data_IF_814807236769
#
_entry.id   IF_814807236769
#
_cell.length_a   1.000
_cell.length_b   1.000
_cell.length_c   1.000
_cell.angle_alpha   90.00
_cell.angle_beta   90.00
_cell.angle_gamma   90.00
#
_symmetry.space_group_name_H-M   'P 1'
#
loop_
_entity.id
_entity.type
_entity.pdbx_description
1 polymer ?
#
# COMPACT_ATOMS: atom_id res chain seq x y z
N UNK A 1 -19.68 13.08 46.11
CA UNK A 1 -20.46 13.11 45.03
C UNK A 1 -19.24 12.42 43.97
N UNK A 2 -19.46 11.12 43.57
CA UNK A 2 -18.16 11.05 42.82
C UNK A 2 -18.64 11.10 41.18
N UNK A 3 -17.76 11.95 40.70
CA UNK A 3 -17.83 12.48 38.84
C UNK A 3 -16.75 11.23 38.52
N UNK A 4 -17.70 9.95 38.21
CA UNK A 4 -17.27 9.22 36.84
C UNK A 4 -17.55 9.79 35.43
N UNK A 5 -16.33 10.42 35.09
CA UNK A 5 -16.05 10.79 33.43
C UNK A 5 -16.47 9.17 32.41
N UNK A 6 -17.86 9.79 32.01
CA UNK A 6 -17.73 8.38 30.89
C UNK A 6 -16.67 7.60 30.20
N UNK A 7 -16.16 6.65 30.22
CA UNK A 7 -15.10 5.94 29.50
C UNK A 7 -15.74 6.08 27.72
N UNK A 8 -15.43 7.04 27.38
CA UNK A 8 -15.70 6.98 25.40
C UNK A 8 -15.41 5.60 25.25
N UNK A 9 -16.21 4.91 24.83
CA UNK A 9 -15.48 3.42 23.95
C UNK A 9 -15.05 3.77 22.83
N UNK A 10 -13.67 4.20 22.64
CA UNK A 10 -12.99 4.25 21.45
C UNK A 10 -13.13 3.02 20.33
N UNK A 11 -13.79 3.36 19.38
CA UNK A 11 -14.32 2.49 18.44
C UNK A 11 -13.11 2.51 17.15
N UNK A 12 -12.52 1.44 17.01
CA UNK A 12 -11.38 1.00 16.36
C UNK A 12 -12.04 0.75 15.34
N UNK A 13 -11.45 1.80 13.95
CA UNK A 13 -11.44 1.34 12.59
C UNK A 13 -11.44 0.38 12.22
N UNK A 14 -12.06 -1.01 11.41
CA UNK A 14 -11.50 -2.12 11.40
C UNK A 14 -10.60 -1.72 9.67
N UNK A 15 -10.45 -0.86 8.88
CA UNK A 15 -9.88 -0.79 7.74
C UNK A 15 -9.51 1.02 7.86
N UNK A 16 -8.70 1.63 7.39
CA UNK A 16 -8.15 2.74 7.69
C UNK A 16 -7.24 3.01 6.30
N UNK A 17 -8.21 3.82 5.17
CA UNK A 17 -7.03 4.32 4.14
C UNK A 17 -6.47 5.95 4.11
N UNK A 18 -5.84 6.61 3.58
CA UNK A 18 -5.02 7.29 3.81
C UNK A 18 -4.36 7.81 2.48
N UNK A 19 -4.70 8.81 1.51
CA UNK A 19 -4.37 8.86 0.88
C UNK A 19 -3.24 10.53 0.01
N UNK A 20 -2.25 10.00 -0.31
CA UNK A 20 -1.28 11.21 -0.68
C UNK A 20 -1.33 11.18 -1.83
N UNK A 21 -0.79 12.93 -2.38
CA UNK A 21 -0.81 12.85 -3.88
C UNK A 21 0.71 13.52 -3.50
N UNK A 22 1.55 12.67 -4.65
CA UNK A 22 2.87 13.33 -4.89
C UNK A 22 3.44 13.58 -6.18
N UNK A 23 3.64 15.23 -6.17
CA UNK A 23 4.10 15.80 -7.19
C UNK A 23 5.30 15.62 -8.07
N UNK A 24 5.05 15.51 -9.33
CA UNK A 24 6.78 15.85 -10.55
C UNK A 24 7.16 16.12 -9.85
N UNK A 25 8.95 15.81 -9.86
CA UNK A 25 10.10 16.42 -9.33
C UNK A 25 10.23 16.18 -7.53
N UNK A 26 9.34 15.45 -6.80
CA UNK A 26 9.90 15.29 -5.45
C UNK A 26 10.67 14.01 -5.60
N UNK A 27 11.08 14.19 -4.22
CA UNK A 27 12.37 12.99 -3.70
C UNK A 27 10.94 12.10 -3.66
N UNK A 28 9.96 11.94 -2.91
CA UNK A 28 9.22 10.52 -2.57
C UNK A 28 8.62 9.90 -4.16
N UNK A 29 8.72 10.52 -5.16
CA UNK A 29 7.93 10.35 -6.29
C UNK A 29 9.63 9.12 -7.04
N UNK A 30 10.83 10.28 -6.95
CA UNK A 30 12.12 9.01 -7.37
C UNK A 30 11.93 8.31 -6.84
N UNK A 31 12.25 8.06 -5.33
CA UNK A 31 12.77 7.08 -4.30
C UNK A 31 11.54 6.08 -4.53
N UNK A 32 9.58 6.29 -5.08
CA UNK A 32 9.22 5.18 -5.37
C UNK A 32 9.28 4.50 -6.60
N UNK A 33 10.19 4.67 -7.75
CA UNK A 33 11.00 4.32 -8.83
C UNK A 33 12.09 3.21 -8.17
N UNK A 34 12.62 3.83 -7.34
CA UNK A 34 13.78 2.96 -7.02
C UNK A 34 13.22 1.46 -5.96
N UNK A 35 12.33 2.16 -5.35
CA UNK A 35 11.85 0.72 -4.45
C UNK A 35 11.02 0.03 -5.21
N UNK A 36 10.72 0.39 -6.80
CA UNK A 36 9.70 -1.07 -7.79
C UNK A 36 11.04 -1.75 -8.08
N UNK A 37 12.67 -1.14 -8.37
CA UNK A 37 13.39 -1.85 -8.41
C UNK A 37 14.63 -2.69 -7.33
N UNK A 38 13.56 -2.95 -6.37
CA UNK A 38 14.46 -3.92 -5.68
C UNK A 38 14.40 -5.25 -5.54
N UNK A 39 14.91 -5.93 -4.93
CA UNK A 39 15.70 -7.13 -5.40
C UNK A 39 14.71 -7.69 -4.00
N UNK A 40 13.77 -8.72 -4.85
CA UNK A 40 12.84 -9.59 -3.55
C UNK A 40 13.78 -9.92 -2.53
N UNK A 41 14.48 -10.57 -3.10
CA UNK A 41 15.35 -11.69 -2.33
C UNK A 41 16.69 -11.14 -1.10
N UNK A 42 16.48 -10.01 -1.09
CA UNK A 42 17.41 -9.54 0.19
C UNK A 42 16.16 -9.05 1.04
N UNK A 43 16.50 -9.73 2.22
CA UNK A 43 16.01 -9.44 3.65
C UNK A 43 16.64 -8.17 4.53
N UNK A 44 16.89 -7.14 3.50
CA UNK A 44 17.04 -5.86 4.33
C UNK A 44 17.11 -4.82 2.94
N UNK A 45 15.45 -4.79 2.76
CA UNK A 45 14.82 -3.66 1.77
C UNK A 45 15.40 -2.00 2.70
N UNK A 46 16.31 -1.63 2.41
CA UNK A 46 16.50 -0.50 3.32
C UNK A 46 15.83 0.68 2.47
N UNK A 47 14.75 0.47 2.86
CA UNK A 47 13.65 1.32 2.34
C UNK A 47 14.03 3.04 2.81
N UNK A 48 14.18 3.70 1.56
CA UNK A 48 14.33 5.43 1.95
C UNK A 48 13.61 5.33 3.17
N UNK A 49 13.81 6.06 4.38
CA UNK A 49 12.92 6.62 5.13
C UNK A 49 11.35 7.75 5.15
N UNK A 50 12.40 8.17 4.03
CA UNK A 50 11.30 9.51 3.63
C UNK A 50 9.99 9.08 2.63
N UNK A 51 10.03 8.05 2.19
CA UNK A 51 8.79 7.12 1.81
C UNK A 51 7.76 6.88 1.71
N UNK A 52 7.92 6.48 3.04
CA UNK A 52 6.62 6.62 3.83
C UNK A 52 6.83 6.73 5.46
N UNK A 53 7.02 8.11 5.78
CA UNK A 53 7.30 8.78 6.92
C UNK A 53 6.85 8.23 7.75
N UNK A 54 5.70 7.56 7.70
CA UNK A 54 4.71 7.19 9.07
C UNK A 54 4.98 5.78 9.23
N UNK A 55 5.24 4.55 7.97
CA UNK A 55 5.15 3.63 7.91
C UNK A 55 6.55 3.06 7.84
N UNK A 56 7.62 3.24 8.15
CA UNK A 56 8.92 3.61 8.13
C UNK A 56 9.50 1.97 8.56
N UNK A 57 8.88 1.60 9.85
CA UNK A 57 9.67 0.42 10.66
C UNK A 57 8.53 -0.81 9.85
N UNK A 58 7.15 -0.56 9.55
CA UNK A 58 6.53 -1.57 8.81
C UNK A 58 6.43 -1.89 7.97
N UNK A 59 7.44 -1.53 7.04
CA UNK A 59 7.41 -1.50 5.51
C UNK A 59 8.57 -1.87 5.67
N UNK A 60 9.48 -1.36 6.04
CA UNK A 60 11.22 -2.23 6.63
C UNK A 60 11.41 -3.30 7.00
N UNK A 61 10.13 -3.73 7.44
CA UNK A 61 10.44 -5.15 7.95
C UNK A 61 10.15 -6.37 6.94
N UNK A 62 11.39 -7.00 6.90
CA UNK A 62 11.27 -8.15 5.66
C UNK A 62 10.32 -9.09 5.94
N UNK A 63 9.53 -9.48 7.34
CA UNK A 63 8.73 -10.78 6.90
C UNK A 63 7.33 -9.69 7.51
N UNK A 64 7.56 -8.37 6.68
CA UNK A 64 6.18 -7.62 6.67
C UNK A 64 6.05 -7.14 5.45
N UNK A 65 6.74 -7.61 4.23
CA UNK A 65 7.08 -6.81 3.10
C UNK A 65 7.02 -7.87 2.05
N UNK A 66 5.40 -8.07 1.33
CA UNK A 66 5.69 -9.15 0.13
C UNK A 66 6.32 -8.39 -1.10
N UNK A 67 6.10 -9.05 -1.98
CA UNK A 67 6.65 -9.05 -3.45
C UNK A 67 5.32 -8.00 -3.97
N UNK A 68 6.10 -7.50 -5.11
CA UNK A 68 5.05 -6.31 -5.69
C UNK A 68 4.17 -7.18 -6.39
N UNK A 69 2.61 -6.74 -6.02
CA UNK A 69 1.76 -6.85 -6.95
C UNK A 69 0.80 -5.67 -8.07
N UNK A 70 0.00 -6.11 -9.43
CA UNK A 70 -0.53 -5.20 -10.08
C UNK A 70 -2.25 -5.62 -10.05
N UNK A 71 -2.73 -5.09 -10.82
CA UNK A 71 -4.38 -5.28 -11.47
C UNK A 71 -4.45 -6.87 -11.90
N UNK A 72 -3.11 -7.32 -12.31
CA UNK A 72 -3.57 -8.53 -13.39
C UNK A 72 -2.31 -9.24 -12.69
N UNK A 73 -1.23 -9.67 -12.07
CA UNK A 73 -0.39 -10.08 -11.49
C UNK A 73 -0.08 -10.00 -9.67
N UNK A 74 -0.13 -11.00 -8.68
CA UNK A 74 0.11 -11.27 -8.20
C UNK A 74 1.66 -11.25 -7.55
N UNK A 75 2.60 -11.63 -8.63
CA UNK A 75 3.76 -10.92 -8.29
C UNK A 75 4.05 -10.68 -9.48
N UNK A 76 5.56 -9.81 -9.84
CA UNK A 76 6.17 -9.37 -10.94
C UNK A 76 7.39 -9.66 -11.06
N UNK A 77 7.68 -10.49 -12.43
CA UNK A 77 9.02 -10.72 -12.65
C UNK A 77 9.77 -9.26 -12.61
N UNK A 78 10.98 -9.58 -12.74
CA UNK A 78 11.86 -8.77 -13.44
C UNK A 78 12.22 -8.20 -14.39
N UNK A 79 11.31 -8.68 -15.58
CA UNK A 79 11.03 -7.49 -16.75
C UNK A 79 9.83 -6.84 -16.44
N UNK A 80 8.72 -7.33 -15.80
CA UNK A 80 7.55 -6.78 -15.89
C UNK A 80 8.14 -6.05 -14.64
N UNK A 81 8.29 -5.60 -13.46
CA UNK A 81 9.30 -4.72 -12.77
C UNK A 81 9.91 -3.64 -13.58
N UNK A 82 10.89 -3.68 -14.53
CA UNK A 82 11.22 -3.24 -15.24
C UNK A 82 10.46 -2.28 -16.02
N UNK A 83 9.82 -2.70 -16.78
CA UNK A 83 8.52 -2.12 -17.35
C UNK A 83 7.66 -0.91 -16.39
N UNK A 84 7.16 -1.65 -15.27
CA UNK A 84 6.86 -0.67 -14.50
C UNK A 84 7.63 0.49 -14.39
N UNK A 85 8.79 0.35 -13.70
CA UNK A 85 9.70 1.27 -13.20
C UNK A 85 9.65 2.64 -14.52
N UNK A 86 9.84 1.97 -15.92
CA UNK A 86 9.53 2.70 -17.13
C UNK A 86 8.28 3.20 -17.13
N UNK A 87 7.47 2.93 -16.89
CA UNK A 87 6.25 3.49 -16.94
C UNK A 87 6.02 4.80 -15.66
N UNK A 88 6.38 4.78 -14.64
CA UNK A 88 6.25 5.80 -13.24
C UNK A 88 7.08 6.69 -13.98
N UNK A 89 8.53 6.39 -14.51
CA UNK A 89 9.22 7.77 -15.28
C UNK A 89 8.59 8.21 -15.92
N UNK A 90 8.18 7.94 -17.26
CA UNK A 90 7.58 8.50 -17.60
C UNK A 90 6.81 8.98 -17.13
N UNK A 91 5.45 9.00 -17.06
CA UNK A 91 4.79 9.50 -16.05
C UNK A 91 5.55 10.68 -15.29
N UNK A 92 6.37 10.76 -14.51
CA UNK A 92 7.07 11.57 -13.50
C UNK A 92 7.80 12.65 -14.98
N UNK A 93 8.81 12.16 -15.92
CA UNK A 93 8.78 13.15 -17.09
C UNK A 93 7.99 13.90 -17.91
N UNK A 94 6.83 13.42 -17.51
CA UNK A 94 5.34 14.21 -18.23
C UNK A 94 4.70 14.85 -17.02
N UNK A 95 5.43 15.32 -15.86
CA UNK A 95 4.35 15.54 -14.83
C UNK A 95 3.17 15.29 -14.21
N UNK A 96 3.29 14.34 -14.29
CA UNK A 96 2.61 13.17 -13.78
C UNK A 96 2.42 13.30 -12.49
N UNK A 97 0.92 13.41 -11.44
CA UNK A 97 0.86 13.16 -10.25
C UNK A 97 0.95 11.86 -10.11
N UNK A 98 1.22 11.29 -8.65
CA UNK A 98 1.37 9.64 -8.54
C UNK A 98 0.12 10.07 -7.01
N UNK A 99 -0.27 9.17 -7.21
CA UNK A 99 -1.75 8.67 -6.09
C UNK A 99 -0.86 7.52 -5.11
N UNK A 100 -0.86 7.68 -3.97
CA UNK A 100 0.43 7.67 -2.99
C UNK A 100 -1.03 6.91 -1.94
N UNK A 101 -1.60 5.71 -2.23
CA UNK A 101 -2.95 5.05 -0.94
C UNK A 101 -1.90 3.99 0.04
N UNK A 102 -2.16 4.19 0.94
CA UNK A 102 -2.09 3.55 2.51
C UNK A 102 -3.37 3.08 2.95
N UNK A 103 -3.70 1.05 2.45
CA UNK A 103 -4.60 0.60 3.34
C UNK A 103 -4.03 0.05 4.41
N UNK A 104 -4.81 0.38 5.77
CA UNK A 104 -4.31 -0.04 7.13
C UNK A 104 -5.42 -0.70 7.68
N UNK A 105 -5.01 -2.51 8.36
CA UNK A 105 -6.45 -3.49 8.46
C UNK A 105 -6.09 -3.60 9.68
N UNK A 106 -7.31 -3.49 11.18
CA UNK A 106 -7.14 -3.78 12.15
C UNK A 106 -6.72 -5.22 12.47
N UNK A 107 -6.05 -6.02 12.68
CA UNK A 107 -5.99 -7.46 13.33
C UNK A 107 -7.08 -7.98 13.59
N UNK A 108 -8.00 -7.82 14.64
CA UNK A 108 -9.31 -8.25 15.07
C UNK A 108 -10.10 -8.43 13.56
N UNK A 109 -10.32 -6.98 12.91
CA UNK A 109 -11.04 -7.19 11.89
C UNK A 109 -10.86 -8.17 10.84
N UNK A 110 -9.59 -8.26 10.65
CA UNK A 110 -9.02 -9.19 9.61
C UNK A 110 -9.37 -11.24 10.57
N UNK A 111 -9.14 -11.43 11.61
CA UNK A 111 -9.60 -12.57 12.23
C UNK A 111 -10.90 -12.34 11.91
N UNK A 112 -12.20 -11.78 12.10
CA UNK A 112 -13.61 -12.16 11.99
C UNK A 112 -13.80 -12.23 10.42
N UNK A 113 -13.12 -11.05 9.44
CA UNK A 113 -12.72 -12.04 8.04
C UNK A 113 -12.71 -12.38 7.96
N UNK A 114 -11.98 -13.92 8.51
CA UNK A 114 -11.61 -15.09 8.33
C UNK A 114 -10.27 -15.09 7.29
N UNK A 115 -9.72 -13.48 7.25
CA UNK A 115 -8.11 -13.18 6.39
C UNK A 115 -7.05 -12.89 7.24
N UNK A 116 -7.46 -13.46 8.30
CA UNK A 116 -5.79 -13.55 9.37
C UNK A 116 -6.30 -14.64 10.11
N UNK A 117 -5.24 -15.62 10.77
CA UNK A 117 -5.30 -16.26 11.79
C UNK A 117 -4.32 -15.86 12.92
N UNK A 118 -4.99 -15.32 13.83
CA UNK A 118 -4.41 -14.89 15.57
C UNK A 118 -3.52 -16.04 15.85
N UNK A 119 -4.04 -17.17 15.84
CA UNK A 119 -2.79 -18.33 16.55
C UNK A 119 -1.64 -18.70 15.64
N UNK A 120 -2.03 -18.63 14.45
CA UNK A 120 -0.91 -19.19 13.30
C UNK A 120 -0.04 -18.12 12.96
N UNK A 121 -0.60 -16.76 13.27
CA UNK A 121 0.02 -15.52 12.73
C UNK A 121 -0.05 -15.69 11.09
N UNK A 122 -0.67 -16.60 10.64
CA UNK A 122 -0.75 -16.59 8.95
C UNK A 122 -1.98 -15.44 8.99
N UNK A 123 -1.53 -15.31 7.69
CA UNK A 123 -2.22 -14.15 6.51
C UNK A 123 -2.37 -14.80 5.04
N UNK A 124 -4.13 -14.39 4.66
CA UNK A 124 -4.35 -15.10 3.14
C UNK A 124 -4.14 -13.44 2.33
N UNK A 125 -2.89 -13.50 2.17
CA UNK A 125 -2.06 -12.49 1.39
C UNK A 125 -3.07 -12.45 -0.07
N UNK A 126 -3.38 -13.85 -0.82
CA UNK A 126 -4.36 -13.62 -2.15
C UNK A 126 -5.49 -12.99 -1.71
N UNK A 127 -6.50 -13.16 -0.58
CA UNK A 127 -7.82 -12.18 -0.21
C UNK A 127 -6.68 -10.69 0.12
N UNK A 128 -6.56 -9.97 0.51
CA UNK A 128 -5.71 -8.56 0.72
C UNK A 128 -5.51 -8.61 -0.47
N UNK A 129 -4.81 -8.93 -1.56
CA UNK A 129 -4.66 -8.60 -2.74
C UNK A 129 -6.21 -8.10 -3.50
N UNK A 130 -6.98 -9.31 -3.28
CA UNK A 130 -8.26 -8.92 -4.37
C UNK A 130 -8.93 -7.76 -3.76
N UNK A 131 -9.09 -8.07 -2.90
CA UNK A 131 -10.02 -6.90 -1.76
C UNK A 131 -9.36 -5.48 -2.45
N UNK A 132 -7.94 -5.07 -2.00
CA UNK A 132 -6.75 -3.92 -2.94
C UNK A 132 -7.09 -3.98 -3.99
N UNK A 133 -7.47 -4.50 -5.03
CA UNK A 133 -7.94 -4.48 -6.24
C UNK A 133 -9.29 -3.78 -6.53
N UNK A 134 -10.33 -4.55 -6.10
CA UNK A 134 -11.66 -4.17 -5.68
C UNK A 134 -11.84 -2.78 -5.25
N UNK A 135 -10.95 -2.47 -4.29
CA UNK A 135 -10.95 -0.92 -3.43
C UNK A 135 -10.43 0.02 -4.73
N UNK A 136 -9.53 -0.34 -4.78
CA UNK A 136 -8.82 0.90 -6.20
C UNK A 136 -9.42 0.63 -7.27
N UNK A 137 -10.17 -0.30 -7.82
CA UNK A 137 -11.21 -0.25 -8.87
C UNK A 137 -12.32 0.26 -8.58
N UNK A 138 -13.15 0.83 -7.54
CA UNK A 138 -13.90 1.31 -7.40
C UNK A 138 -13.78 2.92 -7.14
N UNK A 139 -12.38 3.29 -6.38
CA UNK A 139 -11.90 4.30 -6.26
C UNK A 139 -11.43 5.23 -7.83
N UNK A 140 -10.89 4.60 -8.61
CA UNK A 140 -10.91 4.84 -10.30
C UNK A 140 -12.00 5.34 -10.63
N UNK A 141 -12.81 4.60 -10.39
CA UNK A 141 -14.53 4.70 -11.08
C UNK A 141 -14.78 6.02 -10.14
N UNK A 142 -15.45 6.03 -9.05
CA UNK A 142 -15.26 7.31 -8.15
C UNK A 142 -15.02 8.73 -8.65
N UNK A 143 -13.45 8.85 -8.82
CA UNK A 143 -12.88 9.82 -9.32
C UNK A 143 -12.33 9.88 -10.59
N UNK A 144 -13.79 9.33 -11.79
CA UNK A 144 -13.59 9.31 -13.14
C UNK A 144 -12.07 9.19 -14.09
N UNK A 145 -11.43 8.13 -13.01
CA UNK A 145 -9.97 8.00 -14.21
C UNK A 145 -10.03 7.08 -14.92
N UNK A 146 -10.60 6.20 -14.73
CA UNK A 146 -11.41 5.69 -15.56
C UNK A 146 -11.85 6.06 -17.12
N UNK A 147 -12.01 7.31 -17.23
CA UNK A 147 -12.06 7.76 -18.32
C UNK A 147 -10.70 8.95 -19.02
N UNK A 148 -9.93 8.83 -18.22
CA UNK A 148 -8.39 9.33 -18.63
C UNK A 148 -7.07 8.88 -19.04
N UNK A 149 -7.14 7.51 -19.60
CA UNK A 149 -6.26 6.49 -20.00
C UNK A 149 -6.70 6.00 -21.57
N UNK A 150 -7.29 6.90 -22.53
CA UNK A 150 -7.46 6.80 -23.69
C UNK A 150 -7.03 7.43 -24.07
#
# INVERSE_FOLDING_TARGET
>A
MSNTVPIQSSVTPGVVLKTKFVLPGSDAFQNYIEYVDREEAKSEVKLNPKMFETYQDYMGNPEKTSALFTEHANRLSESEKKSLKEMFKTAHENGSIMWQDVISFHNPWLEEQGIYDGKTKTLDEKKLMDVTRLAMKEMQKREGIEKSST
#
